data_IF_122877037343
#
_entry.id   IF_122877037343
#
_cell.length_a   1.000
_cell.length_b   1.000
_cell.length_c   1.000
_cell.angle_alpha   90.00
_cell.angle_beta   90.00
_cell.angle_gamma   90.00
#
_symmetry.space_group_name_H-M   'P 1'
#
loop_
_entity.id
_entity.type
_entity.pdbx_description
1 polymer ?
#
# COMPACT_ATOMS: atom_id res chain seq x y z
N UNK A 1 14.77 -16.30 8.89
CA UNK A 1 14.54 -15.43 9.43
C UNK A 1 14.67 -14.02 8.52
N UNK A 2 14.04 -12.94 8.45
CA UNK A 2 14.28 -11.92 7.87
C UNK A 2 13.28 -10.87 8.38
N UNK A 3 13.54 -9.98 9.42
CA UNK A 3 12.89 -8.94 10.67
C UNK A 3 12.06 -8.86 10.66
N UNK A 4 11.95 -8.97 12.09
CA UNK A 4 11.47 -8.74 13.04
C UNK A 4 11.51 -6.80 13.40
N UNK A 5 10.65 -6.06 13.62
CA UNK A 5 10.53 -5.08 14.56
C UNK A 5 9.28 -4.23 14.57
N UNK A 6 7.92 -4.64 15.37
CA UNK A 6 7.39 -3.50 15.84
C UNK A 6 7.46 -2.48 17.08
N UNK A 7 7.11 -1.22 16.60
CA UNK A 7 7.10 0.10 17.27
C UNK A 7 8.03 0.75 17.79
N UNK A 8 8.11 1.99 18.52
CA UNK A 8 6.67 2.94 18.89
C UNK A 8 6.51 3.75 17.86
N UNK A 9 5.19 3.79 18.16
CA UNK A 9 4.20 5.22 17.54
C UNK A 9 4.46 6.93 18.14
N UNK A 10 5.08 7.61 16.88
CA UNK A 10 4.70 9.06 16.92
C UNK A 10 5.07 9.37 15.62
N UNK A 11 4.25 9.09 14.83
CA UNK A 11 4.71 10.07 13.17
C UNK A 11 3.14 10.08 12.70
N UNK A 12 2.76 11.33 12.77
CA UNK A 12 1.17 11.98 12.68
C UNK A 12 1.07 11.83 10.79
N UNK A 13 2.53 11.33 10.32
CA UNK A 13 2.58 10.60 8.82
C UNK A 13 3.26 9.85 8.45
N UNK A 14 2.95 8.95 8.23
CA UNK A 14 3.95 7.48 7.74
C UNK A 14 4.92 8.10 6.80
N UNK A 15 6.04 6.82 6.96
CA UNK A 15 7.24 7.32 6.43
C UNK A 15 6.76 6.44 4.86
N UNK A 16 7.91 7.18 4.13
CA UNK A 16 7.69 6.70 2.71
C UNK A 16 7.64 5.22 2.20
N UNK A 17 8.78 4.36 3.72
CA UNK A 17 8.54 2.65 3.36
C UNK A 17 7.20 2.53 3.64
N UNK A 18 6.50 3.05 4.64
CA UNK A 18 5.41 2.51 4.99
C UNK A 18 3.99 2.90 4.06
N UNK A 19 4.47 3.66 3.28
CA UNK A 19 3.65 4.25 2.22
C UNK A 19 3.81 3.53 1.14
N UNK A 20 4.76 3.06 0.48
CA UNK A 20 5.37 1.90 -0.19
C UNK A 20 4.59 0.48 0.12
N UNK A 21 4.59 0.48 1.29
CA UNK A 21 4.23 -1.32 1.47
C UNK A 21 2.86 -1.45 1.05
N UNK A 22 2.27 -0.12 2.22
CA UNK A 22 0.61 -0.30 2.09
C UNK A 22 0.25 0.31 0.91
N UNK A 23 1.06 0.12 -0.23
CA UNK A 23 0.69 0.57 -1.80
C UNK A 23 0.61 -0.54 -2.79
N UNK A 24 1.94 -1.51 -2.24
CA UNK A 24 2.11 -3.14 -2.65
C UNK A 24 0.87 -4.08 -2.19
N UNK A 25 0.55 -3.49 -0.67
CA UNK A 25 -0.66 -4.65 -0.33
C UNK A 25 -1.96 -4.06 -0.60
N UNK A 26 -1.93 -2.80 -1.33
CA UNK A 26 -3.39 -2.69 -1.68
C UNK A 26 -3.78 -3.30 -3.18
N UNK A 27 -1.91 -3.12 -4.03
CA UNK A 27 -2.26 -3.26 -5.34
C UNK A 27 -2.35 -4.76 -5.48
N UNK A 28 -1.87 -5.94 -4.80
CA UNK A 28 -1.79 -7.04 -4.78
C UNK A 28 -3.73 -7.33 -4.40
N UNK A 29 -4.06 -7.10 -3.21
CA UNK A 29 -5.47 -7.58 -2.92
C UNK A 29 -6.32 -6.81 -4.24
N UNK A 30 -5.92 -5.25 -5.04
CA UNK A 30 -6.72 -5.48 -6.20
C UNK A 30 -6.79 -6.42 -7.68
N UNK A 31 -4.88 -6.97 -7.09
CA UNK A 31 -4.72 -8.05 -8.67
C UNK A 31 -5.49 -9.41 -7.52
N UNK A 32 -5.50 -9.45 -6.63
CA UNK A 32 -6.17 -11.35 -6.30
C UNK A 32 -7.95 -10.79 -6.53
N UNK A 33 -8.41 -9.85 -6.12
CA UNK A 33 -9.72 -9.70 -6.51
C UNK A 33 -10.29 -9.91 -8.34
N UNK A 34 -9.08 -9.86 -8.59
CA UNK A 34 -9.32 -9.64 -10.03
C UNK A 34 -8.80 -11.30 -10.78
N UNK A 35 -8.33 -11.90 -9.88
CA UNK A 35 -7.57 -13.13 -10.17
C UNK A 35 -6.51 -13.06 -10.73
N UNK A 36 -6.10 -11.91 -11.12
CA UNK A 36 -3.96 -11.56 -11.11
C UNK A 36 -4.42 -11.56 -12.51
N UNK A 37 -5.13 -10.65 -13.24
CA UNK A 37 -5.27 -11.00 -14.99
C UNK A 37 -4.01 -9.99 -15.30
N UNK A 38 -3.40 -10.67 -16.28
CA UNK A 38 -2.38 -10.29 -16.92
C UNK A 38 -2.57 -8.46 -17.68
N UNK A 39 -1.53 -8.08 -17.93
CA UNK A 39 -1.48 -6.24 -18.04
C UNK A 39 -2.43 -5.32 -17.05
N UNK A 40 -2.74 -5.57 -16.15
CA UNK A 40 -3.66 -5.29 -15.14
C UNK A 40 -2.77 -4.26 -13.79
N UNK A 41 -1.56 -5.23 -13.34
CA UNK A 41 -0.85 -4.84 -13.17
C UNK A 41 -0.35 -3.32 -12.44
N UNK A 42 0.33 -2.69 -13.56
CA UNK A 42 0.10 -1.30 -13.57
C UNK A 42 -1.18 -0.47 -13.35
N UNK A 43 -2.29 -0.68 -13.57
CA UNK A 43 -3.54 -0.16 -13.15
C UNK A 43 -3.59 -0.77 -11.69
N UNK A 44 -3.23 -1.65 -11.01
CA UNK A 44 -3.34 -1.67 -9.87
C UNK A 44 -2.50 -1.35 -8.88
N UNK A 45 -1.49 -0.83 -9.49
CA UNK A 45 -0.64 -0.37 -8.94
C UNK A 45 -0.89 1.53 -8.80
N UNK A 46 -1.04 2.28 -9.91
CA UNK A 46 -1.42 3.32 -10.14
C UNK A 46 -2.98 4.04 -9.39
N UNK A 47 -3.66 2.49 -9.38
CA UNK A 47 -5.18 2.44 -8.40
C UNK A 47 -4.95 2.55 -6.64
N UNK A 48 -3.96 1.56 -6.32
CA UNK A 48 -3.22 1.46 -4.79
C UNK A 48 -2.53 2.95 -4.46
N UNK A 49 -1.85 3.26 -5.33
CA UNK A 49 -0.93 4.58 -5.13
C UNK A 49 -1.91 5.87 -4.74
N UNK A 50 -3.15 6.29 -5.54
CA UNK A 50 -4.66 6.87 -5.28
C UNK A 50 -5.26 6.80 -3.90
N UNK A 51 -5.37 5.63 -3.73
CA UNK A 51 -6.31 4.88 -2.77
C UNK A 51 -5.09 5.54 -1.32
N UNK A 52 -4.08 4.72 -1.33
CA UNK A 52 -3.15 5.27 0.15
C UNK A 52 -3.03 6.24 0.30
N UNK A 53 -2.59 7.40 -0.86
CA UNK A 53 -2.46 8.69 -0.90
C UNK A 53 -3.82 9.80 -0.09
N UNK A 54 -5.08 9.05 -0.79
CA UNK A 54 -6.27 9.76 -0.63
C UNK A 54 -6.07 9.24 1.01
N UNK A 55 -5.88 7.99 1.32
CA UNK A 55 -6.05 7.77 2.83
C UNK A 55 -5.27 8.60 3.70
N UNK A 56 -3.86 8.75 3.63
CA UNK A 56 -2.61 9.37 4.43
C UNK A 56 -3.21 11.16 4.44
N UNK A 57 -3.72 11.65 2.76
CA UNK A 57 -4.40 12.78 3.12
C UNK A 57 -5.24 13.03 3.87
N UNK A 58 -5.87 11.81 4.07
CA UNK A 58 -7.42 11.80 5.23
C UNK A 58 -7.37 11.78 6.60
N UNK A 59 -6.12 11.27 7.02
CA UNK A 59 -5.72 10.90 8.10
C UNK A 59 -6.03 9.32 8.40
N UNK A 60 -6.57 8.66 7.84
CA UNK A 60 -7.39 7.41 7.78
C UNK A 60 -6.49 6.19 7.60
#
# INVERSE_FOLDING_TARGET
AAASAAKPAVATKPTAAERQRRIAEAAYFLAQRRGFASGSAVQDWLTAERNVDAAIARGT
#
